data_IF_959969626692
#
_entry.id   IF_959969626692
#
_cell.length_a   1.000
_cell.length_b   1.000
_cell.length_c   1.000
_cell.angle_alpha   90.00
_cell.angle_beta   90.00
_cell.angle_gamma   90.00
#
_symmetry.space_group_name_H-M   'P 1'
#
loop_
_entity.id
_entity.type
_entity.pdbx_description
1 polymer ?
#
# COMPACT_ATOMS: atom_id res chain seq x y z
N UNK A 1 13.94 -9.19 2.27
CA UNK A 1 14.74 -10.16 2.01
C UNK A 1 15.57 -10.49 3.30
N UNK A 2 16.34 -11.46 3.56
CA UNK A 2 17.12 -11.62 4.78
C UNK A 2 18.31 -10.90 4.62
N UNK A 3 19.14 -10.28 5.47
CA UNK A 3 20.57 -10.36 5.32
C UNK A 3 21.54 -10.97 4.94
N UNK A 4 22.09 -11.19 4.06
CA UNK A 4 23.48 -11.88 3.13
C UNK A 4 24.17 -12.34 4.17
N UNK A 5 24.14 -14.03 4.10
CA UNK A 5 24.71 -15.01 4.99
C UNK A 5 26.16 -14.47 5.60
N UNK A 6 26.99 -13.76 4.24
CA UNK A 6 28.47 -13.47 4.53
C UNK A 6 28.21 -12.44 5.74
N UNK A 7 27.30 -11.68 5.43
CA UNK A 7 27.62 -10.39 7.00
C UNK A 7 26.87 -10.88 8.02
N UNK A 8 26.14 -11.90 8.03
CA UNK A 8 25.21 -12.67 9.45
C UNK A 8 26.54 -13.70 9.91
N UNK A 9 27.41 -14.11 8.77
CA UNK A 9 28.68 -15.19 10.22
C UNK A 9 29.76 -14.20 10.27
N UNK A 10 29.92 -13.04 9.64
CA UNK A 10 30.90 -12.10 10.01
C UNK A 10 30.58 -11.47 11.17
N UNK A 11 29.21 -11.78 12.17
CA UNK A 11 28.46 -10.97 12.73
C UNK A 11 27.95 -9.43 13.10
N UNK A 12 27.90 -8.61 11.70
CA UNK A 12 28.07 -7.57 11.43
C UNK A 12 25.92 -7.41 11.78
N UNK A 13 25.47 -8.65 11.67
CA UNK A 13 23.96 -8.60 12.26
C UNK A 13 23.30 -8.84 13.63
N UNK A 14 22.93 -8.35 14.08
CA UNK A 14 22.08 -9.11 15.76
C UNK A 14 20.37 -9.02 15.24
N UNK A 15 20.23 -10.71 15.57
CA UNK A 15 18.65 -10.80 15.62
C UNK A 15 18.62 -12.28 16.35
N UNK A 16 17.18 -12.62 16.70
CA UNK A 16 17.16 -13.86 17.42
C UNK A 16 16.18 -14.58 16.88
N UNK A 17 16.12 -15.63 16.76
CA UNK A 17 17.38 -16.83 17.00
C UNK A 17 17.87 -16.22 15.22
N UNK A 18 19.43 -16.58 15.83
CA UNK A 18 20.65 -15.86 14.29
C UNK A 18 21.39 -17.85 14.23
N UNK A 19 21.30 -18.18 13.33
CA UNK A 19 20.10 -17.52 11.83
C UNK A 19 19.05 -18.01 11.54
N UNK A 20 18.31 -17.10 10.88
CA UNK A 20 16.85 -17.42 10.76
C UNK A 20 16.24 -18.86 10.07
N UNK A 21 15.92 -19.56 10.53
CA UNK A 21 16.07 -20.90 9.39
C UNK A 21 14.20 -20.84 9.42
N UNK A 22 14.04 -20.58 7.84
CA UNK A 22 12.70 -20.73 7.53
C UNK A 22 11.77 -19.00 7.28
N UNK A 23 12.67 -18.28 6.89
CA UNK A 23 12.09 -17.36 6.45
C UNK A 23 11.97 -15.99 7.72
N UNK A 24 11.03 -14.55 7.41
CA UNK A 24 11.40 -13.78 8.60
C UNK A 24 10.02 -14.15 9.04
N UNK A 25 9.82 -14.74 10.56
CA UNK A 25 9.08 -15.43 11.22
C UNK A 25 7.57 -14.04 11.72
N UNK A 26 7.55 -13.17 11.40
CA UNK A 26 6.65 -12.24 11.57
C UNK A 26 5.01 -12.34 10.64
N UNK A 27 4.11 -12.61 10.63
CA UNK A 27 2.92 -12.31 9.66
C UNK A 27 2.84 -11.06 9.52
N UNK A 28 2.42 -10.30 8.38
CA UNK A 28 2.52 -9.37 7.70
C UNK A 28 1.66 -8.18 8.42
N UNK A 29 0.42 -8.96 8.69
CA UNK A 29 -0.47 -8.37 9.37
C UNK A 29 -0.34 -8.06 11.01
N UNK A 30 0.41 -8.66 11.26
CA UNK A 30 0.91 -8.01 12.84
C UNK A 30 2.08 -7.42 12.76
N UNK A 31 2.72 -7.25 11.81
CA UNK A 31 3.55 -6.06 11.79
C UNK A 31 3.13 -4.66 11.17
N UNK A 32 2.01 -4.75 10.45
CA UNK A 32 1.57 -3.77 9.96
C UNK A 32 0.00 -2.91 11.51
N UNK A 33 -0.18 -4.22 11.98
CA UNK A 33 -0.73 -3.62 13.42
C UNK A 33 -0.10 -2.87 14.04
N UNK A 34 1.96 -3.16 14.16
CA UNK A 34 2.83 -2.47 15.03
C UNK A 34 2.53 -1.18 14.30
N UNK A 35 2.84 -1.23 13.57
CA UNK A 35 3.28 0.19 12.69
C UNK A 35 2.09 1.13 12.74
N UNK A 36 0.74 0.43 13.43
CA UNK A 36 -0.40 1.71 12.80
C UNK A 36 -1.27 1.50 14.09
N UNK A 37 -0.37 1.19 15.52
CA UNK A 37 -1.31 1.22 16.54
C UNK A 37 -0.64 2.40 17.25
N UNK A 38 -1.53 3.32 17.64
CA UNK A 38 -1.70 4.34 18.02
C UNK A 38 -1.33 4.25 20.19
N UNK A 39 -0.84 3.00 20.43
CA UNK A 39 -0.35 2.87 22.06
C UNK A 39 0.42 1.71 21.35
N UNK A 40 1.77 1.31 21.42
CA UNK A 40 2.65 0.15 20.76
C UNK A 40 2.53 -0.32 22.32
N UNK A 41 2.16 -1.72 22.30
CA UNK A 41 2.30 -2.50 23.55
C UNK A 41 3.65 -2.53 23.59
N UNK A 42 4.38 -2.25 24.75
CA UNK A 42 5.67 -2.17 25.45
C UNK A 42 6.70 -4.14 25.36
N UNK A 43 5.76 -4.79 24.54
CA UNK A 43 6.10 -6.33 23.99
C UNK A 43 6.69 -6.39 22.89
N UNK A 44 7.74 -5.86 23.14
CA UNK A 44 9.08 -6.03 21.90
C UNK A 44 9.42 -7.36 21.60
N UNK A 45 8.29 -8.42 21.47
CA UNK A 45 8.50 -9.49 21.21
C UNK A 45 9.20 -9.98 19.71
N UNK A 46 9.09 -9.28 19.03
CA UNK A 46 9.02 -9.04 17.49
C UNK A 46 10.37 -7.90 16.97
N UNK A 47 10.52 -7.23 17.34
CA UNK A 47 11.74 -5.96 17.36
C UNK A 47 12.81 -6.60 17.43
N UNK A 48 13.38 -7.84 18.49
CA UNK A 48 14.53 -8.50 18.56
C UNK A 48 15.07 -9.77 17.37
N UNK A 49 14.00 -9.91 16.50
CA UNK A 49 13.93 -10.66 15.94
C UNK A 49 14.28 -10.33 14.24
N UNK A 50 14.06 -9.10 14.35
CA UNK A 50 14.52 -8.21 13.21
C UNK A 50 15.54 -8.30 12.97
N UNK A 51 16.77 -8.30 11.75
CA UNK A 51 17.66 -8.34 11.78
C UNK A 51 18.29 -6.52 11.95
N UNK A 52 19.32 -6.07 13.02
CA UNK A 52 19.95 -5.21 13.02
C UNK A 52 21.38 -5.03 12.98
N UNK A 53 21.76 -4.13 11.92
CA UNK A 53 22.87 -4.20 11.50
C UNK A 53 23.87 -3.15 12.92
N UNK A 54 24.95 -3.97 13.12
CA UNK A 54 25.56 -3.59 14.06
C UNK A 54 27.11 -2.47 13.85
N UNK A 55 27.55 -1.78 14.41
CA UNK A 55 29.20 -1.18 14.40
C UNK A 55 28.85 -0.14 13.52
N UNK A 56 28.11 0.22 12.14
CA UNK A 56 28.13 1.23 11.33
C UNK A 56 26.97 1.58 10.66
N UNK A 57 26.32 2.88 10.74
CA UNK A 57 25.04 3.19 9.54
C UNK A 57 25.40 2.83 8.18
N UNK A 58 24.19 2.30 7.90
CA UNK A 58 24.15 2.34 6.36
C UNK A 58 25.02 3.50 5.58
N UNK A 59 24.92 4.51 6.23
CA UNK A 59 25.34 5.59 5.74
C UNK A 59 26.33 6.49 5.60
N UNK A 60 27.24 5.83 7.10
CA UNK A 60 27.74 6.35 7.69
C UNK A 60 30.17 6.80 6.83
N UNK A 61 29.60 6.10 5.72
CA UNK A 61 30.51 5.73 4.80
C UNK A 61 30.51 5.39 3.54
N UNK A 62 29.15 5.73 2.36
CA UNK A 62 28.63 5.29 1.44
C UNK A 62 29.45 5.29 0.28
N UNK A 63 30.00 4.48 -0.29
CA UNK A 63 30.53 4.53 -1.68
C UNK A 63 29.67 3.89 -2.82
N UNK A 64 29.33 4.37 -3.94
CA UNK A 64 28.27 4.34 -4.90
C UNK A 64 27.28 3.24 -4.70
N UNK A 65 27.73 1.93 -4.08
CA UNK A 65 26.85 1.04 -3.41
C UNK A 65 26.93 0.07 -2.20
N UNK A 66 25.63 0.49 -1.41
CA UNK A 66 26.23 -0.24 0.15
C UNK A 66 25.00 -1.39 -0.08
N UNK A 67 24.97 -2.52 0.45
CA UNK A 67 24.10 -3.68 0.49
C UNK A 67 23.47 -3.06 1.76
N UNK A 68 22.32 -3.56 2.14
CA UNK A 68 22.09 -3.41 3.55
C UNK A 68 20.47 -4.37 3.54
N UNK A 69 19.66 -4.75 4.36
CA UNK A 69 18.14 -5.34 4.23
C UNK A 69 17.56 -4.67 4.32
N UNK A 70 15.85 -4.58 4.40
CA UNK A 70 14.71 -4.00 4.69
C UNK A 70 13.47 -4.48 3.99
N UNK A 71 12.57 -3.54 4.38
CA UNK A 71 11.25 -4.41 4.45
C UNK A 71 10.50 -3.43 3.76
N UNK A 72 10.05 -4.23 2.62
CA UNK A 72 9.80 -4.00 1.64
C UNK A 72 8.17 -3.51 2.10
N UNK A 73 7.40 -2.74 1.95
CA UNK A 73 6.20 -2.27 1.67
C UNK A 73 5.14 -2.07 0.57
N UNK A 74 4.74 -3.17 0.26
CA UNK A 74 3.48 -3.44 -1.40
C UNK A 74 2.64 -2.08 -1.02
N UNK A 75 2.77 -0.80 -1.09
CA UNK A 75 1.57 0.27 -0.52
C UNK A 75 1.42 0.20 -1.85
N UNK A 76 -0.32 -0.83 -1.75
CA UNK A 76 -1.72 -0.69 -2.98
C UNK A 76 -2.75 0.60 -2.55
N UNK A 77 -3.01 0.55 -3.79
CA UNK A 77 -4.51 1.23 -3.69
C UNK A 77 -5.87 0.41 -2.57
N UNK A 78 -7.07 1.43 -1.82
CA UNK A 78 -7.43 0.46 -1.34
C UNK A 78 -8.63 -0.05 -2.49
N UNK A 79 -8.70 -0.97 -2.45
CA UNK A 79 -9.73 -1.12 -3.92
C UNK A 79 -11.26 -1.68 -3.30
N UNK A 80 -11.14 -1.87 -2.31
CA UNK A 80 -12.68 -1.66 -1.77
C UNK A 80 -13.33 -0.49 -1.52
N UNK A 81 -12.11 0.83 -1.43
CA UNK A 81 -12.56 2.28 -1.48
C UNK A 81 -13.07 2.59 -2.53
N UNK A 82 -12.40 2.18 -3.55
CA UNK A 82 -12.39 2.75 -4.87
C UNK A 82 -13.83 1.89 -5.62
N UNK A 83 -14.05 0.54 -4.97
CA UNK A 83 -15.16 -0.20 -5.79
C UNK A 83 -16.59 0.77 -4.91
N UNK A 84 -16.45 0.80 -3.51
CA UNK A 84 -17.67 2.02 -3.15
C UNK A 84 -17.78 2.91 -3.63
N UNK A 85 -16.61 4.31 -4.15
CA UNK A 85 -17.11 5.57 -4.30
C UNK A 85 -17.29 5.17 -6.22
N UNK A 86 -17.20 4.30 -6.64
CA UNK A 86 -17.82 3.99 -7.64
C UNK A 86 -18.93 3.82 -7.90
N UNK A 87 -19.55 2.67 -7.23
CA UNK A 87 -20.40 2.43 -6.57
C UNK A 87 -21.83 3.52 -6.33
N UNK A 88 -20.94 4.72 -5.46
CA UNK A 88 -21.83 5.68 -5.36
C UNK A 88 -22.13 6.71 -6.49
N UNK A 89 -20.92 7.23 -7.42
CA UNK A 89 -21.21 7.68 -8.63
C UNK A 89 -22.05 7.51 -9.65
N UNK A 90 -22.28 6.11 -9.81
CA UNK A 90 -23.14 4.90 -10.48
C UNK A 90 -24.50 5.43 -9.77
N UNK A 91 -24.76 5.53 -8.61
CA UNK A 91 -26.25 5.79 -8.18
C UNK A 91 -26.48 7.10 -8.34
N UNK A 92 -25.67 8.37 -8.31
CA UNK A 92 -25.96 9.71 -8.40
C UNK A 92 -25.84 9.79 -9.75
N UNK A 93 -25.29 9.51 -11.09
CA UNK A 93 -25.50 9.40 -12.40
C UNK A 93 -26.76 8.87 -12.82
N UNK A 94 -27.36 7.45 -11.94
CA UNK A 94 -28.48 7.16 -11.99
C UNK A 94 -29.76 8.04 -11.84
N UNK A 95 -29.50 8.86 -10.65
CA UNK A 95 -30.30 9.49 -10.07
C UNK A 95 -30.50 10.52 -10.97
N UNK A 96 -29.39 11.03 -11.59
CA UNK A 96 -29.55 12.57 -12.77
C UNK A 96 -30.27 12.16 -13.86
N UNK A 97 -29.88 10.90 -14.38
CA UNK A 97 -30.82 10.29 -15.48
C UNK A 97 -32.22 10.29 -15.06
N UNK A 98 -32.06 9.52 -13.96
CA UNK A 98 -34.07 9.69 -13.56
C UNK A 98 -34.94 11.82 -13.41
N UNK A 99 -34.03 12.40 -12.76
CA UNK A 99 -34.68 13.55 -12.57
C UNK A 99 -34.65 14.21 -14.24
N UNK A 100 -33.65 14.26 -14.87
CA UNK A 100 -33.55 14.20 -16.75
C UNK A 100 -34.92 13.90 -17.22
N UNK A 101 -34.93 12.54 -16.74
CA UNK A 101 -36.13 11.75 -18.10
C UNK A 101 -37.41 12.82 -17.34
N UNK A 102 -37.31 12.74 -15.83
CA UNK A 102 -38.53 13.60 -15.31
C UNK A 102 -38.97 14.44 -15.65
N UNK A 103 -37.81 15.24 -15.70
CA UNK A 103 -38.63 16.74 -16.71
C UNK A 103 -38.41 16.98 -18.04
N UNK A 104 -37.33 16.55 -18.88
CA UNK A 104 -37.46 16.58 -20.64
C UNK A 104 -38.30 15.54 -21.29
N UNK A 105 -39.09 14.69 -20.50
CA UNK A 105 -39.55 13.28 -21.11
C UNK A 105 -38.25 12.51 -22.30
N UNK A 106 -37.41 13.04 -21.98
CA UNK A 106 -36.03 12.59 -23.48
C UNK A 106 -35.34 11.52 -22.30
N UNK A 107 -35.46 10.08 -22.69
CA UNK A 107 -34.86 8.98 -22.08
C UNK A 107 -33.46 8.98 -22.75
N UNK A 108 -33.60 9.53 -24.00
CA UNK A 108 -32.03 9.25 -24.74
C UNK A 108 -31.01 10.10 -24.37
N UNK A 109 -31.52 11.21 -24.19
CA UNK A 109 -30.36 12.05 -24.09
C UNK A 109 -29.95 12.05 -22.10
N UNK A 110 -31.15 11.75 -21.36
CA UNK A 110 -30.79 11.22 -19.84
C UNK A 110 -30.06 10.17 -19.92
N UNK A 111 -30.09 9.03 -20.63
CA UNK A 111 -28.98 7.75 -20.35
C UNK A 111 -27.91 8.10 -20.82
N UNK A 112 -27.48 9.19 -22.05
CA UNK A 112 -26.49 9.31 -22.46
C UNK A 112 -25.67 10.47 -21.76
N UNK A 113 -26.16 11.32 -21.01
CA UNK A 113 -25.72 12.34 -19.26
C UNK A 113 -25.34 11.44 -18.93
N UNK A 114 -25.74 10.29 -18.75
CA UNK A 114 -25.80 9.68 -16.91
C UNK A 114 -24.19 8.91 -17.79
N UNK A 115 -24.09 8.58 -18.66
CA UNK A 115 -22.80 7.70 -19.37
C UNK A 115 -21.62 8.44 -19.31
N UNK A 116 -22.64 9.88 -19.84
CA UNK A 116 -21.09 10.66 -19.61
C UNK A 116 -20.24 10.91 -18.48
N UNK A 117 -21.17 11.44 -17.03
CA UNK A 117 -20.74 11.53 -15.92
C UNK A 117 -19.35 10.49 -15.36
N UNK A 118 -20.22 8.86 -15.75
CA UNK A 118 -19.36 7.89 -15.30
C UNK A 118 -17.89 7.86 -15.99
N UNK A 119 -18.50 8.28 -17.35
CA UNK A 119 -16.73 7.96 -18.13
C UNK A 119 -15.76 9.56 -17.77
N UNK A 120 -16.30 10.84 -17.39
CA UNK A 120 -15.43 11.95 -16.86
C UNK A 120 -14.81 11.28 -15.93
N UNK A 121 -15.60 10.45 -14.63
CA UNK A 121 -15.05 10.09 -13.36
C UNK A 121 -14.22 8.99 -13.83
N UNK A 122 -14.66 8.18 -14.66
CA UNK A 122 -13.38 6.67 -14.88
C UNK A 122 -12.13 7.29 -15.29
N UNK A 123 -12.18 8.44 -16.37
CA UNK A 123 -11.04 8.78 -16.75
C UNK A 123 -10.12 9.83 -15.83
N UNK A 124 -10.92 10.54 -14.60
CA UNK A 124 -9.97 10.95 -13.91
C UNK A 124 -9.48 10.17 -12.92
N UNK A 125 -9.79 8.91 -12.47
CA UNK A 125 -9.61 7.81 -11.78
C UNK A 125 -8.37 6.93 -12.48
N UNK A 126 -8.35 6.86 -13.55
CA UNK A 126 -7.51 6.06 -14.25
C UNK A 126 -6.26 6.87 -13.96
N UNK A 127 -6.49 8.53 -14.47
CA UNK A 127 -5.09 9.31 -14.21
C UNK A 127 -4.62 9.38 -12.91
N UNK A 128 -5.20 9.56 -12.04
CA UNK A 128 -4.66 9.05 -10.54
C UNK A 128 -4.26 7.77 -10.31
N UNK A 129 -4.72 6.62 -10.77
CA UNK A 129 -3.90 5.29 -10.73
C UNK A 129 -2.41 5.39 -11.53
N UNK A 130 -2.75 6.24 -12.59
CA UNK A 130 -1.20 6.17 -13.52
C UNK A 130 -0.30 7.37 -12.77
N UNK A 131 -0.44 8.71 -12.31
CA UNK A 131 0.33 9.37 -11.37
C UNK A 131 0.79 8.22 -10.29
N UNK A 132 0.04 7.90 -9.70
CA UNK A 132 0.35 6.67 -8.38
C UNK A 132 1.32 5.68 -8.89
N UNK A 133 1.21 4.78 -10.05
CA UNK A 133 2.07 3.89 -10.58
C UNK A 133 3.58 4.13 -11.23
N UNK A 134 3.41 5.87 -11.09
CA UNK A 134 5.25 6.50 -11.72
C UNK A 134 5.47 6.90 -10.38
N UNK A 135 4.98 6.89 -9.47
CA UNK A 135 5.59 7.50 -7.98
C UNK A 135 6.08 5.96 -7.26
#
# INVERSE_FOLDING_TARGET
ALPPKIEVDAKRYTYDPCPLVGGIPIPDHIFLHYMNCPNPSSKDAWLGRLPKKLDTSITHNAPAVTYGWGVHIDEGPNYGAIAWMNFFVLLLSGAAAALWNFYRKDFQGAFGFSCWIIAVLNSLMIGYFFRWKNE
#
